data_IF_065608744528
#
_entry.id   IF_065608744528
#
_cell.length_a   1.000
_cell.length_b   1.000
_cell.length_c   1.000
_cell.angle_alpha   90.00
_cell.angle_beta   90.00
_cell.angle_gamma   90.00
#
_symmetry.space_group_name_H-M   'P 1'
#
loop_
_entity.id
_entity.type
_entity.pdbx_description
1 polymer ?
#
# COMPACT_ATOMS: atom_id res chain seq x y z
N UNK A 1 -26.38 -11.87 24.66
CA UNK A 1 -26.04 -12.09 22.80
C UNK A 1 -24.68 -10.96 22.91
N UNK A 2 -23.38 -11.82 22.79
CA UNK A 2 -22.25 -11.11 22.98
C UNK A 2 -21.93 -10.82 21.63
N UNK A 3 -21.28 -9.80 20.94
CA UNK A 3 -21.52 -9.27 19.81
C UNK A 3 -19.94 -9.34 19.40
N UNK A 4 -19.06 -10.64 19.17
CA UNK A 4 -17.67 -10.68 18.52
C UNK A 4 -17.42 -9.47 17.64
N UNK A 5 -16.73 -8.62 17.64
CA UNK A 5 -16.08 -8.08 16.32
C UNK A 5 -14.33 -7.96 15.98
N UNK A 6 -14.37 -8.72 14.83
CA UNK A 6 -13.30 -9.03 14.26
C UNK A 6 -12.49 -7.65 13.90
N UNK A 7 -11.49 -7.57 14.48
CA UNK A 7 -10.58 -6.41 14.01
C UNK A 7 -9.99 -7.31 12.64
N UNK A 8 -10.48 -7.01 11.72
CA UNK A 8 -9.14 -6.85 9.96
C UNK A 8 -8.23 -6.62 10.55
N UNK A 9 -6.76 -7.09 10.45
CA UNK A 9 -5.71 -6.23 10.60
C UNK A 9 -5.20 -6.24 9.41
N UNK A 10 -5.85 -5.55 8.10
CA UNK A 10 -4.81 -5.03 6.82
C UNK A 10 -3.34 -5.21 7.07
N UNK A 11 -3.08 -6.32 7.14
CA UNK A 11 -1.37 -6.05 6.84
C UNK A 11 -0.59 -5.40 5.53
N UNK A 12 -0.65 -4.22 5.79
CA UNK A 12 -0.17 -3.45 4.28
C UNK A 12 1.31 -4.38 4.34
N UNK A 13 1.27 -4.72 2.63
CA UNK A 13 3.00 -4.74 2.82
C UNK A 13 3.64 -3.70 3.10
N UNK A 14 4.95 -4.46 3.68
CA UNK A 14 6.14 -3.70 4.15
C UNK A 14 6.88 -3.01 3.03
N UNK A 15 6.81 -1.35 3.11
CA UNK A 15 7.27 -0.46 2.06
C UNK A 15 8.90 -0.40 2.74
N UNK A 16 9.56 -1.46 1.93
CA UNK A 16 11.02 -0.99 1.84
C UNK A 16 11.47 -0.51 0.96
N UNK A 17 12.75 0.52 0.79
CA UNK A 17 13.11 1.14 0.09
C UNK A 17 14.81 0.66 -0.27
N UNK A 18 15.36 -0.16 -0.93
CA UNK A 18 16.60 0.46 -1.19
C UNK A 18 17.48 1.17 -1.65
N UNK A 19 18.82 1.82 -0.81
CA UNK A 19 19.36 3.05 -1.31
C UNK A 19 20.42 2.91 -1.26
N UNK A 20 21.29 2.58 -2.31
CA UNK A 20 22.85 3.20 -2.18
C UNK A 20 23.18 4.21 -3.13
N UNK A 21 24.98 4.31 -2.60
CA UNK A 21 25.66 5.22 -3.19
C UNK A 21 27.02 5.30 -3.45
N UNK A 22 27.74 6.15 -3.60
CA UNK A 22 28.87 6.82 -3.35
C UNK A 22 29.58 7.88 -2.44
N UNK A 23 30.02 7.70 -1.37
CA UNK A 23 31.01 8.79 -0.44
C UNK A 23 31.99 9.00 -1.09
N UNK A 24 32.97 10.40 -1.26
CA UNK A 24 34.37 10.82 -0.78
C UNK A 24 34.37 11.73 -0.44
N UNK A 25 35.21 12.11 0.17
CA UNK A 25 35.70 13.64 0.83
C UNK A 25 36.04 14.59 -0.12
N UNK A 26 36.68 15.77 0.71
CA UNK A 26 36.85 16.94 -0.58
C UNK A 26 38.12 16.60 -0.93
N UNK A 27 38.92 16.02 -0.96
CA UNK A 27 39.89 15.12 -1.80
C UNK A 27 39.46 14.79 -2.74
N UNK A 28 38.57 13.89 -2.81
CA UNK A 28 37.90 12.70 -3.90
C UNK A 28 38.17 11.65 -3.34
N UNK A 29 39.03 11.10 -2.06
CA UNK A 29 39.41 9.94 -1.43
C UNK A 29 37.79 9.41 -1.44
N UNK A 30 37.78 7.94 -1.50
CA UNK A 30 36.68 7.09 -1.08
C UNK A 30 36.41 7.14 0.43
N UNK A 31 35.69 6.80 1.21
CA UNK A 31 34.96 6.57 2.30
C UNK A 31 35.33 4.76 2.38
N UNK A 32 36.02 4.42 3.71
CA UNK A 32 36.03 2.73 4.06
C UNK A 32 35.91 2.36 5.25
N UNK A 33 35.48 1.34 5.57
CA UNK A 33 35.42 0.96 6.75
C UNK A 33 33.66 1.35 7.37
N UNK A 34 33.36 1.01 8.48
CA UNK A 34 32.27 1.08 9.46
C UNK A 34 31.72 2.06 9.59
N UNK A 35 30.94 2.70 9.21
CA UNK A 35 30.31 4.14 9.01
C UNK A 35 29.09 4.02 9.18
N UNK A 36 28.36 5.33 10.50
CA UNK A 36 27.29 5.43 10.72
C UNK A 36 26.38 6.45 10.04
N UNK A 37 25.34 6.08 9.18
CA UNK A 37 24.71 6.83 8.34
C UNK A 37 23.54 7.11 8.73
N UNK A 38 22.94 8.44 8.87
CA UNK A 38 21.83 8.94 8.88
C UNK A 38 21.03 9.81 7.86
N UNK A 39 20.05 8.90 7.69
CA UNK A 39 18.92 9.12 6.57
C UNK A 39 17.72 10.12 6.75
N UNK A 40 17.61 10.93 6.17
CA UNK A 40 15.98 11.61 6.47
C UNK A 40 15.63 11.67 5.61
N UNK A 41 13.97 12.40 5.59
CA UNK A 41 13.16 11.86 3.83
C UNK A 41 12.29 13.72 4.50
N UNK A 42 12.58 14.65 3.76
CA UNK A 42 12.37 15.95 3.80
C UNK A 42 10.47 15.91 2.47
N UNK A 43 9.75 16.59 2.95
CA UNK A 43 8.84 17.60 2.31
C UNK A 43 9.18 18.20 1.44
N UNK A 44 10.33 18.91 1.40
CA UNK A 44 10.71 20.03 0.00
C UNK A 44 11.81 19.96 -0.02
N UNK A 45 12.98 20.63 -0.65
CA UNK A 45 14.30 20.20 -0.96
C UNK A 45 15.39 21.19 -0.36
N UNK A 46 14.55 22.40 0.05
CA UNK A 46 15.62 22.70 0.84
C UNK A 46 14.71 23.49 2.16
N UNK A 47 14.62 23.69 3.74
CA UNK A 47 13.95 23.69 4.69
C UNK A 47 12.93 22.25 5.08
N UNK A 48 11.78 22.39 4.57
CA UNK A 48 10.61 21.80 5.18
C UNK A 48 10.56 21.03 6.64
N UNK A 49 10.30 19.87 6.42
CA UNK A 49 9.90 19.12 7.94
C UNK A 49 10.52 17.50 7.50
N UNK A 50 11.01 17.06 8.53
CA UNK A 50 11.55 15.69 8.83
C UNK A 50 10.09 14.96 8.80
N UNK A 51 9.98 14.47 7.67
CA UNK A 51 8.63 13.46 7.91
C UNK A 51 9.63 12.08 8.32
N UNK A 52 10.44 11.55 7.90
CA UNK A 52 10.94 10.25 8.29
C UNK A 52 12.48 10.09 8.61
N UNK A 53 12.53 9.76 9.51
CA UNK A 53 14.46 9.12 9.79
C UNK A 53 14.70 7.68 10.27
N UNK A 54 15.64 7.29 9.82
CA UNK A 54 16.43 6.06 10.12
C UNK A 54 18.39 6.19 10.22
N UNK A 55 18.90 5.47 10.70
CA UNK A 55 20.20 5.64 11.52
C UNK A 55 20.45 4.55 11.26
N UNK A 56 21.45 3.83 10.08
CA UNK A 56 21.75 2.56 10.36
C UNK A 56 23.64 2.97 10.33
N UNK A 57 24.26 1.87 10.79
CA UNK A 57 25.54 1.15 11.12
C UNK A 57 26.51 0.53 9.79
N UNK A 58 26.67 1.02 8.73
CA UNK A 58 26.55 0.13 7.40
C UNK A 58 28.50 -0.05 6.95
N UNK A 59 28.94 -0.76 6.56
CA UNK A 59 30.30 -1.08 5.86
C UNK A 59 30.13 -0.35 4.19
N UNK A 60 30.79 0.43 4.52
CA UNK A 60 31.15 1.58 3.06
C UNK A 60 32.85 0.94 2.75
N UNK A 61 32.52 0.45 1.10
CA UNK A 61 33.70 -0.09 0.83
C UNK A 61 34.32 0.75 -0.93
N UNK A 62 35.13 1.00 -1.04
CA UNK A 62 35.67 2.13 -1.82
C UNK A 62 34.28 3.26 -2.12
N UNK A 63 33.90 3.70 -1.03
CA UNK A 63 33.49 4.55 -1.08
C UNK A 63 31.70 4.56 -1.27
N UNK A 64 31.41 3.38 -1.68
CA UNK A 64 30.03 2.46 -1.58
C UNK A 64 29.63 2.11 -0.73
N UNK A 65 28.51 2.30 -0.60
CA UNK A 65 27.35 1.64 0.75
C UNK A 65 26.01 1.32 -0.35
N UNK A 66 24.99 0.14 0.50
CA UNK A 66 23.22 -0.26 0.08
C UNK A 66 23.35 -0.31 1.70
N UNK A 67 21.97 0.02 1.41
CA UNK A 67 20.72 -0.22 2.88
C UNK A 67 19.65 0.18 2.62
N UNK A 68 18.72 -0.88 3.27
CA UNK A 68 17.02 -1.66 3.01
C UNK A 68 16.92 -0.30 3.94
N UNK A 69 15.97 0.44 4.07
CA UNK A 69 15.28 2.11 4.67
C UNK A 69 13.75 1.08 4.95
N UNK A 70 13.48 0.88 6.14
CA UNK A 70 12.38 0.65 6.60
C UNK A 70 12.45 -0.63 7.15
N UNK A 71 13.24 -1.41 6.93
CA UNK A 71 13.54 -2.71 7.11
C UNK A 71 12.78 -3.15 8.80
N UNK A 72 12.68 -2.27 9.64
CA UNK A 72 12.30 -2.46 10.84
C UNK A 72 10.92 -1.74 10.91
N UNK A 73 10.04 -2.85 10.63
CA UNK A 73 8.59 -2.59 10.42
C UNK A 73 8.02 -2.29 11.62
N UNK A 74 8.58 -2.68 13.19
CA UNK A 74 7.90 -2.79 14.36
C UNK A 74 8.21 -1.61 14.55
N UNK A 75 8.92 -1.03 14.86
CA UNK A 75 9.56 0.35 15.31
C UNK A 75 9.55 1.74 14.62
N UNK A 76 10.29 1.57 13.40
CA UNK A 76 10.45 2.52 12.24
C UNK A 76 9.96 2.22 10.77
N UNK A 77 9.11 1.60 10.36
CA UNK A 77 8.67 1.20 9.34
C UNK A 77 8.53 2.73 8.63
N UNK A 78 9.28 2.75 7.65
CA UNK A 78 8.79 3.37 6.26
C UNK A 78 7.59 2.96 5.78
N UNK A 79 6.83 4.07 5.55
CA UNK A 79 4.91 3.46 5.46
C UNK A 79 4.58 4.33 3.94
N UNK A 80 3.21 3.93 3.97
CA UNK A 80 2.69 4.77 2.72
C UNK A 80 2.11 5.85 2.95
N UNK A 81 2.13 6.47 4.30
CA UNK A 81 1.27 7.74 4.75
C UNK A 81 2.88 8.34 4.69
N UNK A 82 4.04 8.18 4.73
CA UNK A 82 5.11 8.91 4.22
C UNK A 82 5.53 8.83 2.77
N UNK A 83 5.36 7.86 1.90
CA UNK A 83 5.68 7.81 0.76
C UNK A 83 5.00 8.15 -0.02
N UNK A 84 3.49 8.76 0.51
CA UNK A 84 2.01 9.12 -0.36
C UNK A 84 2.73 10.44 -0.13
N UNK A 85 3.27 11.47 0.28
CA UNK A 85 3.59 12.92 0.54
C UNK A 85 4.68 12.85 -0.54
N UNK A 86 4.24 13.77 -1.72
CA UNK A 86 5.27 14.32 -2.83
C UNK A 86 5.21 15.90 -3.27
N UNK A 87 6.29 16.49 -3.49
CA UNK A 87 7.77 15.61 -3.73
C UNK A 87 8.38 15.08 -2.11
N UNK A 88 9.24 14.12 -2.39
CA UNK A 88 9.92 14.05 -1.25
C UNK A 88 11.64 14.12 -1.63
N UNK A 89 12.27 14.29 -0.29
CA UNK A 89 13.98 14.28 -0.11
C UNK A 89 14.30 13.83 0.61
N UNK A 90 15.86 13.15 0.25
CA UNK A 90 16.20 11.98 0.81
C UNK A 90 17.65 12.78 1.76
N UNK A 91 17.98 12.95 2.74
CA UNK A 91 19.26 13.36 3.22
C UNK A 91 19.97 12.59 3.59
N UNK A 92 21.31 12.81 3.41
CA UNK A 92 22.23 11.40 3.89
C UNK A 92 23.35 12.17 5.18
N UNK A 93 23.64 12.28 6.04
CA UNK A 93 24.54 12.63 7.06
C UNK A 93 25.51 11.54 7.56
N UNK A 94 26.86 11.67 7.67
CA UNK A 94 27.83 10.64 7.57
C UNK A 94 28.49 10.72 9.01
N UNK A 95 28.40 9.91 10.10
CA UNK A 95 29.09 9.86 11.42
C UNK A 95 28.96 11.42 11.72
N UNK A 96 27.30 11.42 11.62
CA UNK A 96 27.43 12.69 12.55
C UNK A 96 27.70 14.17 11.90
N UNK A 97 28.61 14.44 10.84
CA UNK A 97 29.16 15.41 9.82
C UNK A 97 27.89 16.48 9.61
N UNK A 98 29.13 17.05 8.59
CA UNK A 98 27.74 18.37 7.54
C UNK A 98 27.25 17.03 6.75
N UNK A 99 25.50 17.17 7.08
CA UNK A 99 24.44 16.50 6.04
C UNK A 99 24.83 16.79 4.22
N UNK A 100 24.41 16.15 3.74
CA UNK A 100 24.79 16.10 2.29
C UNK A 100 23.85 16.80 1.97
N UNK A 101 23.91 17.36 0.52
CA UNK A 101 22.97 17.48 -0.63
C UNK A 101 21.67 16.72 -0.65
N UNK A 102 20.47 17.37 -0.81
CA UNK A 102 19.18 16.54 -0.61
C UNK A 102 19.01 15.72 -1.78
N UNK A 103 18.23 14.12 -2.20
CA UNK A 103 18.07 13.75 -3.31
C UNK A 103 16.91 13.65 -3.60
N UNK A 104 16.44 14.14 -4.65
CA UNK A 104 15.07 13.76 -4.96
C UNK A 104 14.41 12.57 -4.96
N UNK A 105 13.25 12.00 -4.18
CA UNK A 105 13.05 10.32 -3.85
C UNK A 105 12.20 10.24 -5.36
N UNK A 106 12.24 9.73 -6.16
CA UNK A 106 11.33 9.62 -7.55
C UNK A 106 10.87 8.30 -8.18
N UNK A 107 9.79 8.18 -8.74
CA UNK A 107 9.24 6.63 -8.69
C UNK A 107 10.01 6.10 -9.54
N UNK A 108 10.20 4.62 -9.91
CA UNK A 108 11.02 4.38 -10.88
C UNK A 108 9.61 4.13 -12.24
N UNK A 109 10.17 4.16 -13.22
CA UNK A 109 9.48 4.40 -14.88
C UNK A 109 8.16 3.22 -14.51
N UNK A 110 8.44 1.92 -13.77
CA UNK A 110 7.48 1.01 -14.39
C UNK A 110 6.70 1.32 -13.08
N UNK A 111 7.08 1.47 -12.13
CA UNK A 111 5.74 1.77 -11.03
C UNK A 111 5.13 2.84 -11.14
N UNK A 112 5.57 4.25 -12.05
CA UNK A 112 4.84 5.30 -12.40
C UNK A 112 3.58 4.80 -13.67
N UNK A 113 4.21 3.82 -13.88
CA UNK A 113 3.32 3.41 -15.07
C UNK A 113 2.00 2.80 -14.78
N UNK A 114 2.64 2.02 -13.17
CA UNK A 114 1.54 1.03 -12.49
C UNK A 114 0.05 2.12 -11.78
N UNK A 115 0.15 3.46 -12.16
CA UNK A 115 -1.28 4.07 -11.81
C UNK A 115 -2.55 3.43 -11.99
N UNK A 116 -2.15 2.68 -13.23
CA UNK A 116 -3.83 1.17 -13.70
C UNK A 116 -2.67 0.60 -13.27
N UNK A 117 -3.95 -0.44 -11.95
CA UNK A 117 -3.72 -1.70 -11.66
C UNK A 117 -4.54 -2.92 -12.97
N UNK A 118 -3.33 -3.52 -13.74
CA UNK A 118 -3.88 -4.20 -14.87
C UNK A 118 -4.30 -5.85 -13.96
N UNK A 119 -4.09 -6.16 -12.65
CA UNK A 119 -4.45 -7.63 -12.15
C UNK A 119 -4.78 -7.27 -10.70
N UNK A 120 -5.65 -7.68 -9.93
CA UNK A 120 -6.01 -7.61 -8.85
C UNK A 120 -6.08 -9.62 -8.63
N UNK A 121 -5.47 -9.49 -7.37
CA UNK A 121 -5.54 -10.89 -6.60
C UNK A 121 -6.04 -11.21 -5.21
N UNK A 122 -6.72 -11.85 -5.18
CA UNK A 122 -7.05 -11.39 -3.77
C UNK A 122 -7.41 -10.35 -2.70
N UNK A 123 -7.99 -10.60 -1.48
CA UNK A 123 -7.55 -9.06 -0.15
C UNK A 123 -9.10 -8.31 -0.46
N UNK A 124 -9.17 -7.25 0.24
CA UNK A 124 -10.25 -6.57 0.55
C UNK A 124 -9.92 -5.19 -1.00
N UNK A 125 -11.09 -5.30 -1.36
CA UNK A 125 -11.16 -3.50 -2.62
C UNK A 125 -11.72 -3.00 -1.47
N UNK A 126 -11.48 -1.61 -1.56
CA UNK A 126 -12.09 -0.81 -0.64
C UNK A 126 -12.02 0.23 -2.04
N UNK A 127 -13.15 0.72 -2.73
CA UNK A 127 -13.55 0.78 -4.53
C UNK A 127 -14.56 1.79 -4.25
N UNK A 128 -14.84 3.06 -4.57
CA UNK A 128 -16.29 3.70 -4.65
C UNK A 128 -16.91 3.25 -6.01
N UNK A 129 -16.18 2.85 -6.80
CA UNK A 129 -17.48 1.74 -8.24
C UNK A 129 -16.20 0.33 -8.50
N UNK A 130 -16.62 -0.04 -9.49
CA UNK A 130 -16.61 -1.91 -10.04
C UNK A 130 -17.03 -1.02 -11.37
N UNK A 131 -16.17 -1.64 -12.41
CA UNK A 131 -16.80 -1.24 -13.74
C UNK A 131 -15.72 -2.30 -14.33
N UNK A 132 -16.85 -2.96 -15.61
CA UNK A 132 -16.01 -4.36 -16.23
C UNK A 132 -16.69 -3.72 -17.50
N UNK A 133 -15.74 -3.35 -18.69
CA UNK A 133 -15.60 -3.50 -20.08
C UNK A 133 -16.33 -1.71 -19.88
N UNK A 134 -16.14 -0.84 -19.05
CA UNK A 134 -16.91 0.57 -19.23
C UNK A 134 -18.40 0.08 -18.55
N UNK A 135 -19.45 -1.12 -17.88
CA UNK A 135 -20.81 -0.85 -17.32
C UNK A 135 -20.61 -1.44 -16.10
N UNK A 136 -21.08 -1.06 -15.24
CA UNK A 136 -21.10 -0.92 -13.56
C UNK A 136 -21.07 -1.93 -13.13
N UNK A 137 -20.57 -2.66 -12.31
CA UNK A 137 -20.95 -3.98 -11.48
C UNK A 137 -21.14 -3.54 -10.54
N UNK A 138 -20.34 -2.40 -9.52
CA UNK A 138 -20.89 -2.23 -8.44
C UNK A 138 -20.76 -0.63 -8.35
N UNK A 139 -22.37 0.52 -8.13
CA UNK A 139 -22.20 1.60 -8.12
C UNK A 139 -21.55 2.60 -6.77
N UNK A 140 -21.69 3.93 -6.86
CA UNK A 140 -21.00 4.72 -5.88
C UNK A 140 -22.12 4.52 -4.74
N UNK A 141 -23.22 3.62 -4.79
CA UNK A 141 -24.23 3.69 -3.78
C UNK A 141 -24.12 2.21 -3.27
N UNK A 142 -23.18 1.80 -3.59
CA UNK A 142 -23.03 0.24 -2.80
C UNK A 142 -23.60 -0.65 -2.99
N UNK A 143 -24.30 -0.47 -4.57
CA UNK A 143 -25.27 -1.32 -5.08
C UNK A 143 -24.99 -2.25 -5.89
N UNK A 144 -24.83 -3.38 -6.11
CA UNK A 144 -25.19 -4.68 -7.35
C UNK A 144 -25.76 -3.95 -7.84
N UNK A 145 -24.84 -3.86 -9.75
CA UNK A 145 -25.46 -3.25 -10.65
C UNK A 145 -25.55 -3.68 -12.09
N UNK A 146 -24.92 -4.64 -11.64
CA UNK A 146 -23.75 -5.88 -12.41
C UNK A 146 -25.11 -6.39 -13.87
N UNK A 147 -25.27 -7.32 -14.42
CA UNK A 147 -25.73 -8.42 -15.35
C UNK A 147 -26.44 -8.96 -13.95
N UNK A 148 -27.99 -9.32 -14.08
CA UNK A 148 -28.26 -9.70 -12.42
C UNK A 148 -28.32 -11.35 -13.09
N UNK A 149 -28.31 -12.36 -11.91
CA UNK A 149 -28.37 -13.43 -11.73
C UNK A 149 -29.56 -14.12 -12.32
N UNK A 150 -29.38 -14.62 -13.64
CA UNK A 150 -30.51 -15.46 -13.74
C UNK A 150 -30.84 -16.76 -12.89
N UNK A 151 -31.30 -16.53 -12.12
CA UNK A 151 -31.72 -17.24 -10.94
C UNK A 151 -32.77 -18.42 -11.66
N UNK A 152 -32.49 -19.37 -12.25
CA UNK A 152 -33.57 -20.45 -12.81
C UNK A 152 -33.57 -21.51 -11.48
N UNK A 153 -34.78 -21.45 -11.22
CA UNK A 153 -35.68 -22.38 -10.34
C UNK A 153 -36.38 -23.24 -10.95
N UNK A 154 -35.67 -23.90 -12.09
CA UNK A 154 -36.56 -24.93 -12.99
C UNK A 154 -35.69 -25.95 -12.20
N UNK A 155 -34.73 -25.83 -11.60
CA UNK A 155 -33.66 -27.18 -11.15
C UNK A 155 -33.96 -27.48 -9.95
N UNK A 156 -34.83 -26.93 -9.09
CA UNK A 156 -35.28 -26.82 -7.45
C UNK A 156 -36.36 -27.77 -7.71
N UNK A 157 -36.26 -29.36 -7.08
CA UNK A 157 -36.98 -30.48 -6.63
C UNK A 157 -37.21 -30.48 -5.35
N UNK A 158 -38.50 -31.68 -5.46
CA UNK A 158 -39.00 -32.07 -3.71
C UNK A 158 -39.55 -30.36 -3.30
N UNK A 159 -40.10 -29.05 -4.07
CA UNK A 159 -40.90 -28.22 -3.23
C UNK A 159 -42.49 -29.05 -3.38
N UNK A 160 -42.57 -28.94 -1.71
CA UNK A 160 -43.86 -29.46 -1.54
C UNK A 160 -45.11 -28.98 -2.63
N UNK A 161 -46.11 -29.59 -2.58
CA UNK A 161 -47.43 -28.57 -3.46
C UNK A 161 -47.76 -27.36 -3.02
N UNK A 162 -48.01 -27.26 -2.24
CA UNK A 162 -48.36 -25.72 -1.69
C UNK A 162 -47.26 -24.82 -1.56
N UNK A 163 -46.17 -24.79 -1.81
CA UNK A 163 -45.24 -23.71 -2.21
C UNK A 163 -44.77 -23.93 -3.91
N UNK A 164 -45.47 -24.73 -4.96
CA UNK A 164 -45.34 -24.87 -5.93
C UNK A 164 -46.07 -23.70 -7.28
N UNK A 165 -47.60 -24.01 -7.02
CA UNK A 165 -48.26 -23.01 -7.09
C UNK A 165 -47.94 -21.64 -8.18
N UNK A 166 -47.08 -20.80 -7.53
CA UNK A 166 -47.12 -19.51 -7.54
C UNK A 166 -47.61 -18.67 -6.98
N UNK A 167 -48.80 -19.17 -6.06
CA UNK A 167 -49.33 -18.25 -4.83
C UNK A 167 -48.97 -18.61 -3.45
N UNK A 168 -48.23 -17.38 -3.33
CA UNK A 168 -47.73 -17.27 -1.63
C UNK A 168 -48.82 -17.27 -0.56
N UNK A 169 -49.52 -18.46 -0.14
CA UNK A 169 -50.35 -18.70 0.03
C UNK A 169 -50.48 -17.76 1.62
N UNK A 170 -50.69 -16.34 1.64
CA UNK A 170 -50.58 -15.68 3.12
C UNK A 170 -51.81 -16.19 3.96
N UNK A 171 -51.46 -16.41 4.73
CA UNK A 171 -52.47 -17.56 5.91
C UNK A 171 -53.70 -16.34 6.02
N UNK A 172 -54.86 -17.20 5.25
CA UNK A 172 -56.35 -16.72 6.04
C UNK A 172 -56.25 -16.66 7.49
N UNK A 173 -56.36 -15.60 8.11
CA UNK A 173 -56.63 -15.78 9.63
C UNK A 173 -57.70 -16.36 9.72
N UNK A 174 -57.40 -17.39 10.42
CA UNK A 174 -58.09 -18.36 11.09
C UNK A 174 -57.32 -19.43 11.76
N UNK A 175 -56.46 -19.53 12.07
CA UNK A 175 -55.50 -20.26 13.20
C UNK A 175 -55.13 -19.63 14.26
#
# INVERSE_FOLDING_TARGET
>A
MFLLAFVEISLAVPLQMTQQGRIVDSDGAPYEGLHTLAFQIFDEETGGTVVWEEVQTLTVTNGYYAAVLGANESSNALDESVLSLYPLYLQLTVDGGTPLDRQAIHSAPYAQMSGVAESVDGGVVNASEINVGGVPVVDSGRNWVGEPLTVDWSGVTGIPSGFSDGVDDVLNESQ
#
